data_IF_137599339073
#
_entry.id   IF_137599339073
#
_cell.length_a   1.000
_cell.length_b   1.000
_cell.length_c   1.000
_cell.angle_alpha   90.00
_cell.angle_beta   90.00
_cell.angle_gamma   90.00
#
_symmetry.space_group_name_H-M   'P 1'
#
loop_
_entity.id
_entity.type
_entity.pdbx_description
1 polymer ?
2 non-polymer ?
3 non-polymer ?
4 water ?
#
# COMPACT_ATOMS: atom_id res chain seq x y z
N UNK A 1 -10.03 -15.31 -3.93
CA UNK A 1 -10.15 -13.85 -4.14
C UNK A 1 -8.74 -13.24 -4.08
N UNK A 2 -8.34 -12.60 -5.17
CA UNK A 2 -7.08 -11.93 -5.31
C UNK A 2 -7.27 -10.44 -5.54
N UNK A 3 -6.59 -9.65 -4.71
CA UNK A 3 -6.78 -8.16 -4.74
C UNK A 3 -5.42 -7.42 -4.79
N UNK A 4 -5.27 -6.35 -5.62
CA UNK A 4 -4.11 -5.44 -5.61
C UNK A 4 -4.63 -4.17 -4.92
N UNK A 5 -3.90 -3.58 -4.01
CA UNK A 5 -4.33 -2.31 -3.41
C UNK A 5 -3.28 -1.23 -3.67
N UNK A 6 -3.77 -0.04 -4.07
CA UNK A 6 -2.89 1.12 -4.24
C UNK A 6 -3.32 2.30 -3.31
N UNK A 7 -2.34 3.01 -2.76
CA UNK A 7 -2.65 4.33 -2.17
C UNK A 7 -1.34 4.99 -1.70
N UNK A 8 -1.33 6.32 -1.58
CA UNK A 8 -0.11 7.06 -1.22
C UNK A 8 0.10 6.95 0.29
N UNK A 9 1.29 7.28 0.75
CA UNK A 9 1.46 7.52 2.18
C UNK A 9 0.50 8.61 2.66
N UNK A 10 -0.14 8.45 3.82
CA UNK A 10 -1.10 9.48 4.29
C UNK A 10 -2.56 9.07 4.00
N UNK A 11 -2.79 7.96 3.32
CA UNK A 11 -4.18 7.55 2.91
C UNK A 11 -4.81 6.45 3.80
N UNK A 12 -4.11 5.98 4.84
CA UNK A 12 -4.72 4.93 5.73
C UNK A 12 -4.77 3.55 5.07
N UNK A 13 -3.92 3.35 4.06
CA UNK A 13 -3.93 2.17 3.19
C UNK A 13 -3.73 0.81 4.00
N UNK A 14 -2.81 0.81 4.99
CA UNK A 14 -2.53 -0.43 5.78
C UNK A 14 -3.74 -0.82 6.61
N UNK A 15 -4.35 0.17 7.24
CA UNK A 15 -5.54 -0.03 8.01
C UNK A 15 -6.65 -0.67 7.21
N UNK A 16 -6.91 -0.13 6.03
CA UNK A 16 -7.97 -0.64 5.14
C UNK A 16 -7.65 -2.01 4.60
N UNK A 17 -6.40 -2.22 4.20
CA UNK A 17 -5.97 -3.55 3.75
C UNK A 17 -6.12 -4.61 4.82
N UNK A 18 -5.69 -4.27 6.03
CA UNK A 18 -5.88 -5.19 7.18
C UNK A 18 -7.33 -5.58 7.36
N UNK A 19 -8.25 -4.63 7.25
CA UNK A 19 -9.68 -4.92 7.39
C UNK A 19 -10.16 -5.91 6.31
N UNK A 20 -9.65 -5.75 5.10
CA UNK A 20 -10.11 -6.58 3.97
C UNK A 20 -9.55 -7.97 4.15
N UNK A 21 -8.28 -8.06 4.53
CA UNK A 21 -7.62 -9.34 4.66
C UNK A 21 -8.21 -10.21 5.80
N UNK A 22 -8.63 -9.57 6.89
CA UNK A 22 -9.33 -10.24 8.01
C UNK A 22 -10.69 -10.72 7.59
N UNK A 23 -11.45 -9.87 6.93
CA UNK A 23 -12.84 -10.24 6.50
C UNK A 23 -12.81 -11.42 5.52
N UNK A 24 -11.85 -11.45 4.59
CA UNK A 24 -11.88 -12.46 3.53
C UNK A 24 -10.84 -13.57 3.69
N UNK A 25 -10.16 -13.57 4.86
CA UNK A 25 -9.12 -14.56 5.20
C UNK A 25 -8.00 -14.61 4.13
N UNK A 26 -7.55 -13.42 3.71
CA UNK A 26 -6.57 -13.33 2.61
C UNK A 26 -5.14 -13.32 3.20
N UNK A 27 -4.13 -13.78 2.43
CA UNK A 27 -2.76 -13.51 2.84
C UNK A 27 -2.42 -12.06 2.51
N UNK A 28 -1.89 -11.28 3.46
CA UNK A 28 -1.56 -9.91 3.13
C UNK A 28 -0.11 -9.90 2.68
N UNK A 29 0.16 -9.68 1.39
CA UNK A 29 1.49 -9.79 0.83
C UNK A 29 2.11 -8.41 0.54
N UNK A 30 3.16 -8.06 1.26
CA UNK A 30 3.69 -6.71 1.08
C UNK A 30 5.12 -6.88 0.61
N UNK A 31 5.48 -5.94 -0.23
CA UNK A 31 6.67 -6.04 -1.05
C UNK A 31 7.88 -6.27 -0.17
N UNK A 32 7.94 -5.64 0.99
CA UNK A 32 9.04 -5.90 1.93
C UNK A 32 9.18 -7.33 2.43
N UNK A 33 8.09 -7.96 2.80
CA UNK A 33 8.06 -9.37 3.22
C UNK A 33 8.43 -10.36 2.13
N UNK A 34 8.08 -10.05 0.88
CA UNK A 34 8.55 -10.90 -0.25
C UNK A 34 10.09 -11.03 -0.18
N UNK A 35 10.80 -9.89 -0.10
CA UNK A 35 12.28 -9.95 -0.04
C UNK A 35 12.77 -10.74 1.16
N UNK A 36 12.26 -10.49 2.35
CA UNK A 36 12.70 -11.31 3.49
C UNK A 36 12.51 -12.82 3.30
N UNK A 37 11.38 -13.26 2.76
CA UNK A 37 11.20 -14.67 2.37
C UNK A 37 12.32 -15.15 1.37
N UNK A 38 12.60 -14.37 0.34
CA UNK A 38 13.50 -14.88 -0.71
C UNK A 38 15.01 -14.54 -0.45
N UNK A 39 15.27 -13.26 -0.13
CA UNK A 39 16.66 -12.79 0.16
C UNK A 39 17.19 -13.42 1.47
N UNK A 40 16.40 -13.26 2.53
CA UNK A 40 16.65 -13.91 3.78
C UNK A 40 16.57 -15.45 3.72
N UNK A 41 15.57 -16.04 3.10
CA UNK A 41 15.57 -17.47 3.03
C UNK A 41 16.47 -18.14 1.97
N UNK A 42 17.21 -17.35 1.14
CA UNK A 42 18.20 -17.96 0.15
C UNK A 42 17.49 -18.92 -0.89
N UNK A 43 16.32 -18.49 -1.37
CA UNK A 43 15.69 -19.19 -2.49
C UNK A 43 16.68 -18.95 -3.65
N UNK A 44 16.55 -19.69 -4.74
CA UNK A 44 17.46 -19.46 -5.87
C UNK A 44 17.26 -18.02 -6.40
N UNK A 45 16.02 -17.52 -6.44
CA UNK A 45 15.82 -16.16 -6.87
C UNK A 45 16.41 -15.23 -5.82
N UNK A 46 16.22 -15.52 -4.52
CA UNK A 46 16.76 -14.63 -3.49
C UNK A 46 18.31 -14.50 -3.49
N UNK A 47 19.02 -15.57 -3.78
CA UNK A 47 20.48 -15.52 -3.86
C UNK A 47 20.89 -14.73 -5.13
N UNK A 48 20.23 -14.69 -6.15
CA UNK A 48 20.44 -13.96 -7.20
C UNK A 48 20.16 -12.43 -6.97
N UNK A 49 19.01 -12.14 -6.33
CA UNK A 49 18.63 -10.77 -5.94
C UNK A 49 19.72 -10.14 -5.03
N UNK A 50 20.21 -10.92 -4.08
CA UNK A 50 21.08 -10.41 -3.03
C UNK A 50 22.43 -9.95 -3.58
N UNK A 51 22.88 -10.52 -4.72
CA UNK A 51 24.10 -9.99 -5.38
C UNK A 51 23.90 -8.58 -5.89
N UNK A 52 22.71 -8.24 -6.40
CA UNK A 52 22.46 -6.78 -6.70
C UNK A 52 22.40 -5.91 -5.47
N UNK A 53 21.59 -6.33 -4.51
CA UNK A 53 21.37 -5.48 -3.31
C UNK A 53 22.76 -5.20 -2.68
N UNK A 54 23.63 -6.23 -2.62
CA UNK A 54 24.94 -6.10 -1.92
C UNK A 54 26.00 -5.16 -2.59
N UNK A 55 25.73 -4.72 -3.81
CA UNK A 55 26.49 -3.72 -4.61
C UNK A 55 25.79 -2.35 -4.50
N UNK A 56 24.62 -2.28 -3.85
CA UNK A 56 23.79 -1.12 -3.90
C UNK A 56 22.97 -0.97 -5.19
N UNK A 57 22.79 -2.00 -6.00
CA UNK A 57 21.90 -1.83 -7.17
C UNK A 57 20.50 -2.39 -6.81
N UNK A 58 19.49 -1.98 -7.56
CA UNK A 58 18.18 -2.61 -7.40
C UNK A 58 18.12 -4.02 -7.98
N UNK A 59 17.16 -4.81 -7.52
CA UNK A 59 16.97 -6.12 -8.16
C UNK A 59 16.24 -5.89 -9.50
N UNK A 60 16.70 -6.52 -10.59
CA UNK A 60 16.01 -6.30 -11.87
C UNK A 60 14.58 -6.90 -11.87
N UNK A 61 13.69 -6.34 -12.69
CA UNK A 61 12.29 -6.81 -12.78
C UNK A 61 12.21 -8.25 -13.18
N UNK A 62 13.19 -8.77 -13.95
CA UNK A 62 13.15 -10.19 -14.32
C UNK A 62 13.49 -11.14 -13.20
N UNK A 63 13.88 -10.59 -12.04
CA UNK A 63 14.05 -11.40 -10.87
C UNK A 63 12.95 -11.08 -9.84
N UNK A 64 12.61 -9.81 -9.68
CA UNK A 64 11.58 -9.39 -8.74
C UNK A 64 10.18 -9.97 -9.10
N UNK A 65 9.79 -9.96 -10.38
CA UNK A 65 8.45 -10.41 -10.76
C UNK A 65 8.36 -11.92 -10.45
N UNK A 66 9.35 -12.75 -10.87
CA UNK A 66 9.25 -14.18 -10.42
C UNK A 66 9.22 -14.38 -8.90
N UNK A 67 9.96 -13.56 -8.16
CA UNK A 67 9.82 -13.60 -6.70
C UNK A 67 8.42 -13.36 -6.22
N UNK A 68 7.80 -12.28 -6.71
CA UNK A 68 6.46 -11.98 -6.31
C UNK A 68 5.56 -13.18 -6.64
N UNK A 69 5.64 -13.70 -7.86
CA UNK A 69 4.73 -14.82 -8.23
C UNK A 69 4.96 -16.05 -7.34
N UNK A 70 6.23 -16.36 -6.99
CA UNK A 70 6.51 -17.50 -6.13
C UNK A 70 5.87 -17.33 -4.76
N UNK A 71 5.90 -16.11 -4.21
CA UNK A 71 5.26 -15.82 -2.92
C UNK A 71 3.74 -15.92 -2.99
N UNK A 72 3.18 -15.40 -4.06
CA UNK A 72 1.71 -15.50 -4.27
C UNK A 72 1.23 -16.94 -4.36
N UNK A 73 2.04 -17.79 -5.01
CA UNK A 73 1.75 -19.24 -5.13
C UNK A 73 1.84 -19.98 -3.83
N UNK A 74 2.79 -19.55 -3.03
CA UNK A 74 3.18 -20.22 -1.80
C UNK A 74 2.31 -19.73 -0.59
N UNK A 75 2.29 -18.43 -0.33
CA UNK A 75 1.56 -17.84 0.82
C UNK A 75 0.11 -17.49 0.43
N UNK A 76 -0.15 -17.29 -0.84
CA UNK A 76 -1.47 -16.80 -1.27
C UNK A 76 -2.38 -17.80 -1.91
N UNK A 77 -2.14 -19.10 -1.69
CA UNK A 77 -3.04 -20.08 -2.34
C UNK A 77 -4.52 -19.99 -1.95
N UNK A 78 -4.88 -19.46 -0.78
CA UNK A 78 -6.30 -19.32 -0.49
C UNK A 78 -6.73 -17.82 -0.63
N UNK A 79 -5.97 -17.03 -1.38
CA UNK A 79 -6.42 -15.69 -1.68
C UNK A 79 -5.37 -14.75 -1.19
N UNK A 80 -5.13 -13.67 -1.93
CA UNK A 80 -4.08 -12.74 -1.46
C UNK A 80 -4.50 -11.29 -1.63
N UNK A 81 -3.86 -10.42 -0.85
CA UNK A 81 -3.93 -8.96 -1.01
C UNK A 81 -2.53 -8.45 -1.19
N UNK A 82 -2.22 -7.97 -2.38
CA UNK A 82 -0.82 -7.52 -2.73
C UNK A 82 -0.72 -6.01 -2.59
N UNK A 83 0.21 -5.54 -1.74
CA UNK A 83 0.22 -4.18 -1.26
C UNK A 83 1.67 -3.69 -1.47
N UNK A 84 1.85 -2.64 -2.24
CA UNK A 84 3.10 -1.91 -2.32
C UNK A 84 3.89 -2.24 -3.57
N UNK A 85 3.37 -3.19 -4.35
CA UNK A 85 3.98 -3.57 -5.64
C UNK A 85 2.78 -3.80 -6.56
N UNK A 86 2.80 -3.28 -7.81
CA UNK A 86 3.88 -2.60 -8.52
C UNK A 86 3.94 -1.11 -8.18
N UNK A 87 5.07 -0.49 -8.45
CA UNK A 87 5.17 0.96 -8.23
C UNK A 87 5.23 1.79 -9.52
N UNK A 88 5.48 1.12 -10.63
CA UNK A 88 5.59 1.87 -11.89
C UNK A 88 4.94 1.02 -13.01
N UNK A 89 4.86 1.60 -14.20
CA UNK A 89 4.13 0.95 -15.31
C UNK A 89 4.83 -0.27 -15.87
N UNK A 90 6.16 -0.21 -15.97
CA UNK A 90 6.94 -1.37 -16.47
C UNK A 90 6.71 -2.57 -15.54
N UNK A 91 6.82 -2.36 -14.22
CA UNK A 91 6.49 -3.43 -13.29
C UNK A 91 5.04 -3.85 -13.42
N UNK A 92 4.11 -2.90 -13.59
CA UNK A 92 2.71 -3.31 -13.59
C UNK A 92 2.41 -4.24 -14.77
N UNK A 93 2.97 -3.88 -15.95
CA UNK A 93 2.67 -4.68 -17.15
C UNK A 93 3.43 -6.08 -17.00
N UNK A 94 4.67 -6.07 -16.53
CA UNK A 94 5.40 -7.39 -16.37
C UNK A 94 4.65 -8.27 -15.38
N UNK A 95 4.11 -7.64 -14.33
CA UNK A 95 3.33 -8.42 -13.34
C UNK A 95 2.04 -9.01 -13.97
N UNK A 96 1.31 -8.17 -14.69
CA UNK A 96 0.12 -8.68 -15.37
C UNK A 96 0.45 -9.89 -16.31
N UNK A 97 1.53 -9.80 -17.11
CA UNK A 97 1.87 -10.88 -18.05
C UNK A 97 2.29 -12.13 -17.29
N UNK A 98 2.96 -11.92 -16.14
CA UNK A 98 3.42 -13.07 -15.32
C UNK A 98 2.23 -13.78 -14.64
N UNK A 99 1.27 -13.00 -14.16
CA UNK A 99 0.04 -13.57 -13.60
C UNK A 99 -0.77 -14.35 -14.67
N UNK A 100 -0.91 -13.78 -15.86
CA UNK A 100 -1.59 -14.53 -16.95
C UNK A 100 -0.88 -15.86 -17.29
N UNK A 101 0.46 -15.84 -17.35
CA UNK A 101 1.24 -17.05 -17.70
C UNK A 101 1.00 -18.15 -16.64
N UNK A 102 0.65 -17.78 -15.42
CA UNK A 102 0.45 -18.79 -14.35
C UNK A 102 -1.03 -19.02 -14.07
N UNK A 103 -1.90 -18.35 -14.84
CA UNK A 103 -3.34 -18.56 -14.71
C UNK A 103 -3.89 -18.03 -13.42
N UNK A 104 -3.25 -17.02 -12.87
CA UNK A 104 -3.68 -16.46 -11.61
C UNK A 104 -4.51 -15.18 -11.90
N UNK A 105 -5.75 -15.16 -11.46
CA UNK A 105 -6.71 -14.11 -11.84
C UNK A 105 -6.80 -13.03 -10.80
N UNK A 106 -6.83 -11.81 -11.27
CA UNK A 106 -7.15 -10.65 -10.39
C UNK A 106 -8.68 -10.53 -10.30
N UNK A 107 -9.18 -10.31 -9.08
CA UNK A 107 -10.63 -10.19 -8.85
C UNK A 107 -11.00 -8.76 -8.55
N UNK A 108 -10.17 -8.02 -7.83
CA UNK A 108 -10.45 -6.65 -7.50
C UNK A 108 -9.16 -5.84 -7.49
N UNK A 109 -9.28 -4.55 -7.82
CA UNK A 109 -8.13 -3.67 -7.59
C UNK A 109 -8.72 -2.53 -6.83
N UNK A 110 -8.11 -2.21 -5.69
CA UNK A 110 -8.62 -1.09 -4.85
C UNK A 110 -7.65 0.12 -4.94
N UNK A 111 -8.19 1.31 -5.15
CA UNK A 111 -7.34 2.49 -5.13
C UNK A 111 -7.92 3.44 -4.11
N UNK A 112 -7.11 3.88 -3.15
CA UNK A 112 -7.54 4.92 -2.21
C UNK A 112 -7.08 6.29 -2.79
N UNK A 113 -8.03 7.21 -2.97
CA UNK A 113 -7.84 8.48 -3.72
C UNK A 113 -7.72 9.54 -2.67
N UNK A 114 -6.69 10.38 -2.79
CA UNK A 114 -6.55 11.52 -1.90
C UNK A 114 -5.70 12.57 -2.67
N UNK A 115 -6.06 13.88 -2.66
CA UNK A 115 -5.10 14.78 -3.24
C UNK A 115 -3.76 14.79 -2.52
N UNK A 116 -2.68 14.89 -3.30
CA UNK A 116 -1.34 14.88 -2.73
C UNK A 116 -1.19 15.91 -1.59
N UNK A 117 -1.72 17.14 -1.69
CA UNK A 117 -1.50 18.17 -0.60
C UNK A 117 -2.21 17.66 0.71
N UNK A 118 -3.34 17.02 0.53
CA UNK A 118 -4.12 16.42 1.64
C UNK A 118 -3.32 15.27 2.31
N UNK A 119 -2.81 14.34 1.48
CA UNK A 119 -1.96 13.25 1.96
C UNK A 119 -0.75 13.80 2.79
N UNK A 120 -0.03 14.80 2.25
CA UNK A 120 1.15 15.32 2.96
C UNK A 120 0.72 15.93 4.29
N UNK A 121 -0.33 16.75 4.27
CA UNK A 121 -0.80 17.34 5.53
C UNK A 121 -1.29 16.34 6.56
N UNK A 122 -1.95 15.31 6.11
CA UNK A 122 -2.28 14.22 7.07
C UNK A 122 -1.06 13.55 7.72
N UNK A 123 0.04 13.35 6.98
CA UNK A 123 1.22 12.78 7.59
C UNK A 123 1.80 13.80 8.61
N UNK A 124 1.99 15.06 8.16
CA UNK A 124 2.73 16.06 9.01
C UNK A 124 1.89 16.42 10.22
N UNK A 125 0.57 16.25 10.13
CA UNK A 125 -0.37 16.67 11.21
C UNK A 125 -0.46 15.68 12.37
N UNK A 126 0.10 14.48 12.21
CA UNK A 126 0.02 13.49 13.30
C UNK A 126 0.71 13.97 14.58
N UNK A 127 0.11 13.72 15.73
CA UNK A 127 0.70 14.10 17.05
C UNK A 127 0.57 12.87 17.91
N UNK A 128 1.67 12.47 18.58
CA UNK A 128 1.66 11.21 19.33
C UNK A 128 1.49 11.54 20.80
N UNK A 129 0.56 10.84 21.46
CA UNK A 129 0.38 10.96 22.89
C UNK A 129 1.48 10.27 23.70
N UNK A 130 2.04 11.00 24.65
CA UNK A 130 3.06 10.47 25.56
C UNK A 130 2.55 9.31 26.39
N UNK A 131 1.27 9.35 26.77
CA UNK A 131 0.74 8.33 27.71
C UNK A 131 0.41 7.04 26.97
N UNK A 132 -0.13 7.18 25.76
CA UNK A 132 -0.48 5.97 25.01
C UNK A 132 -0.42 6.25 23.51
N UNK A 133 0.53 5.64 22.79
CA UNK A 133 0.74 6.04 21.37
C UNK A 133 -0.42 5.59 20.46
N UNK A 134 -1.33 4.78 20.97
CA UNK A 134 -2.52 4.28 20.20
C UNK A 134 -3.51 5.44 20.02
N UNK A 135 -3.49 6.47 20.88
CA UNK A 135 -4.58 7.53 20.91
C UNK A 135 -4.50 8.45 19.66
N UNK A 136 -5.46 8.36 18.71
CA UNK A 136 -5.23 9.13 17.44
C UNK A 136 -5.42 10.63 17.62
N UNK A 137 -4.43 11.43 17.20
CA UNK A 137 -4.52 12.91 17.22
C UNK A 137 -3.93 13.41 15.92
N UNK A 138 -4.59 14.36 15.28
CA UNK A 138 -4.05 14.86 14.04
C UNK A 138 -4.58 16.28 13.86
N UNK A 139 -3.66 17.25 13.82
CA UNK A 139 -4.05 18.63 13.62
C UNK A 139 -4.76 18.90 12.25
N UNK A 140 -4.64 18.03 11.27
CA UNK A 140 -5.21 18.25 9.94
C UNK A 140 -6.45 17.38 9.65
N UNK A 141 -6.91 16.62 10.64
CA UNK A 141 -8.08 15.72 10.45
C UNK A 141 -9.09 16.13 11.57
N UNK A 142 -10.15 16.82 11.15
CA UNK A 142 -11.06 17.51 12.12
C UNK A 142 -11.58 16.51 13.13
N UNK A 143 -11.96 15.28 12.72
CA UNK A 143 -12.60 14.33 13.69
C UNK A 143 -11.69 13.88 14.83
N UNK A 144 -10.37 14.01 14.62
CA UNK A 144 -9.41 13.65 15.69
C UNK A 144 -8.39 14.76 16.00
N UNK A 145 -8.78 16.05 15.86
CA UNK A 145 -7.99 17.20 16.26
C UNK A 145 -7.68 17.09 17.71
N UNK A 146 -6.51 17.61 18.14
CA UNK A 146 -6.18 17.57 19.56
C UNK A 146 -7.05 18.49 20.34
N UNK A 147 -7.02 18.33 21.67
CA UNK A 147 -7.72 19.23 22.58
C UNK A 147 -6.73 20.32 22.97
N UNK A 148 -6.65 21.39 22.17
CA UNK A 148 -5.59 22.38 22.30
C UNK A 148 -4.20 21.79 22.01
N UNK A 149 -3.29 21.81 22.97
CA UNK A 149 -1.99 21.16 22.79
C UNK A 149 -1.95 19.76 23.34
N UNK A 150 -3.06 19.22 23.84
CA UNK A 150 -3.02 17.88 24.48
C UNK A 150 -3.88 16.82 23.86
N UNK A 151 -3.59 15.57 24.23
CA UNK A 151 -4.30 14.42 23.66
C UNK A 151 -5.82 14.52 23.85
N UNK A 152 -6.62 14.36 22.79
CA UNK A 152 -8.09 14.48 22.85
C UNK A 152 -8.73 13.29 23.57
N UNK A 153 -7.98 12.21 23.78
CA UNK A 153 -8.53 11.01 24.48
C UNK A 153 -8.26 11.12 25.96
N UNK A 154 -7.03 11.45 26.36
CA UNK A 154 -6.67 11.34 27.79
C UNK A 154 -6.02 12.58 28.39
N UNK A 155 -5.77 13.61 27.58
CA UNK A 155 -5.17 14.87 28.06
C UNK A 155 -3.66 14.78 28.21
N UNK A 156 -3.04 13.69 27.76
CA UNK A 156 -1.57 13.59 27.81
C UNK A 156 -0.88 14.56 26.86
N UNK A 157 0.39 14.79 27.13
CA UNK A 157 1.22 15.61 26.25
C UNK A 157 1.33 15.03 24.86
N UNK A 158 1.48 15.92 23.86
CA UNK A 158 1.56 15.49 22.42
C UNK A 158 2.93 15.84 21.88
N UNK A 159 3.46 15.03 20.99
CA UNK A 159 4.64 15.47 20.28
C UNK A 159 4.60 15.08 18.85
N UNK A 160 5.48 15.67 18.04
CA UNK A 160 5.56 15.29 16.65
C UNK A 160 6.66 14.24 16.43
N UNK A 161 6.55 13.40 15.39
CA UNK A 161 7.67 12.48 15.07
C UNK A 161 8.48 13.08 13.95
N UNK A 162 9.81 13.03 14.10
CA UNK A 162 10.67 13.65 13.10
C UNK A 162 10.39 13.10 11.67
N UNK A 163 10.17 11.81 11.49
CA UNK A 163 9.97 11.27 10.13
C UNK A 163 8.68 11.79 9.47
N UNK A 164 7.67 12.08 10.30
CA UNK A 164 6.43 12.69 9.81
C UNK A 164 6.63 14.16 9.40
N UNK A 165 7.67 14.83 9.93
CA UNK A 165 7.99 16.19 9.58
C UNK A 165 9.07 16.33 8.50
N UNK A 166 9.50 15.23 7.92
CA UNK A 166 10.62 15.27 6.97
C UNK A 166 10.00 15.50 5.54
N UNK A 167 9.84 16.77 5.18
CA UNK A 167 9.13 17.07 3.93
C UNK A 167 9.88 16.63 2.68
N UNK A 168 11.20 16.64 2.68
CA UNK A 168 11.94 16.17 1.49
C UNK A 168 11.64 14.69 1.29
N UNK A 169 11.55 13.90 2.38
CA UNK A 169 11.36 12.44 2.19
C UNK A 169 9.90 12.14 1.75
N UNK A 170 8.94 12.84 2.37
CA UNK A 170 7.52 12.68 2.06
C UNK A 170 7.34 13.02 0.56
N UNK A 171 7.94 14.14 0.12
CA UNK A 171 7.83 14.56 -1.28
C UNK A 171 8.46 13.62 -2.29
N UNK A 172 9.57 12.98 -1.95
CA UNK A 172 10.13 12.07 -2.89
C UNK A 172 9.25 10.80 -3.01
N UNK A 173 8.60 10.33 -1.91
CA UNK A 173 7.70 9.19 -2.09
C UNK A 173 6.43 9.60 -2.88
N UNK A 174 5.93 10.84 -2.66
CA UNK A 174 4.72 11.31 -3.40
C UNK A 174 5.01 11.60 -4.86
N UNK A 175 6.23 12.08 -5.13
CA UNK A 175 6.74 12.17 -6.50
C UNK A 175 6.57 10.89 -7.27
N UNK A 176 6.92 9.75 -6.67
CA UNK A 176 6.78 8.52 -7.37
C UNK A 176 5.30 8.14 -7.41
N UNK A 177 4.61 8.23 -6.27
CA UNK A 177 3.20 7.73 -6.21
C UNK A 177 2.36 8.52 -7.23
N UNK A 178 2.54 9.85 -7.25
CA UNK A 178 1.58 10.66 -8.03
C UNK A 178 1.99 10.90 -9.49
N UNK A 179 3.07 10.25 -9.90
CA UNK A 179 3.61 10.34 -11.27
C UNK A 179 2.62 9.59 -12.19
N UNK A 180 1.86 10.34 -12.99
CA UNK A 180 0.85 9.71 -13.86
C UNK A 180 1.49 9.41 -15.23
N UNK A 181 2.79 9.69 -15.44
CA UNK A 181 3.44 9.30 -16.72
C UNK A 181 3.73 7.79 -16.55
N UNK A 182 4.51 7.42 -15.53
CA UNK A 182 4.94 6.00 -15.42
C UNK A 182 5.17 5.60 -13.95
N UNK A 183 4.58 6.37 -13.03
CA UNK A 183 4.78 6.08 -11.59
C UNK A 183 3.58 5.24 -11.05
N UNK A 184 3.24 5.39 -9.77
CA UNK A 184 2.29 4.41 -9.24
C UNK A 184 0.85 4.66 -9.65
N UNK A 185 0.41 5.94 -9.72
CA UNK A 185 -0.88 6.22 -10.30
C UNK A 185 -0.99 5.71 -11.75
N UNK A 186 0.06 5.91 -12.58
CA UNK A 186 0.00 5.38 -13.96
C UNK A 186 -0.18 3.82 -13.87
N UNK A 187 0.49 3.16 -12.90
CA UNK A 187 0.32 1.72 -12.76
C UNK A 187 -1.13 1.34 -12.39
N UNK A 188 -1.67 2.03 -11.39
CA UNK A 188 -3.09 1.82 -10.97
C UNK A 188 -4.04 2.00 -12.17
N UNK A 189 -3.84 3.07 -12.95
CA UNK A 189 -4.66 3.36 -14.12
C UNK A 189 -4.54 2.33 -15.26
N UNK A 190 -3.36 1.73 -15.41
CA UNK A 190 -3.17 0.65 -16.34
C UNK A 190 -4.14 -0.49 -15.96
N UNK A 191 -4.30 -0.75 -14.67
CA UNK A 191 -5.28 -1.79 -14.27
C UNK A 191 -6.72 -1.28 -14.47
N UNK A 192 -7.05 -0.07 -14.00
CA UNK A 192 -8.37 0.48 -14.22
C UNK A 192 -8.84 0.29 -15.67
N UNK A 193 -7.95 0.66 -16.57
CA UNK A 193 -8.25 0.70 -18.00
C UNK A 193 -8.47 -0.67 -18.65
N UNK A 194 -8.13 -1.76 -17.97
CA UNK A 194 -8.36 -3.09 -18.56
C UNK A 194 -9.33 -3.89 -17.71
N UNK A 195 -9.78 -3.31 -16.58
CA UNK A 195 -10.69 -4.07 -15.68
C UNK A 195 -11.88 -4.71 -16.46
N UNK A 196 -12.57 -3.94 -17.30
CA UNK A 196 -13.77 -4.46 -17.95
C UNK A 196 -13.41 -5.64 -18.92
N UNK A 197 -12.35 -5.46 -19.72
CA UNK A 197 -11.90 -6.50 -20.64
C UNK A 197 -11.42 -7.74 -19.88
N UNK A 198 -10.78 -7.56 -18.73
CA UNK A 198 -10.16 -8.69 -18.04
C UNK A 198 -11.04 -9.29 -16.93
N UNK A 199 -12.21 -8.70 -16.71
CA UNK A 199 -13.24 -9.32 -15.84
C UNK A 199 -12.87 -9.12 -14.37
N UNK A 200 -12.22 -7.99 -14.02
CA UNK A 200 -12.08 -7.65 -12.57
C UNK A 200 -12.74 -6.32 -12.23
N UNK A 201 -12.97 -6.06 -10.95
CA UNK A 201 -13.65 -4.85 -10.58
C UNK A 201 -12.64 -3.85 -9.97
N UNK A 202 -12.67 -2.59 -10.43
CA UNK A 202 -11.76 -1.56 -9.94
C UNK A 202 -12.54 -0.68 -8.97
N UNK A 203 -12.11 -0.67 -7.71
CA UNK A 203 -12.85 0.04 -6.65
C UNK A 203 -12.07 1.33 -6.31
N UNK A 204 -12.73 2.50 -6.32
CA UNK A 204 -12.09 3.77 -5.95
C UNK A 204 -12.69 4.16 -4.63
N UNK A 205 -11.83 4.32 -3.62
CA UNK A 205 -12.24 4.72 -2.29
C UNK A 205 -11.87 6.19 -2.08
N UNK A 206 -12.83 7.00 -1.66
CA UNK A 206 -12.53 8.41 -1.35
C UNK A 206 -11.89 8.46 0.02
N UNK A 207 -10.58 8.71 0.02
CA UNK A 207 -9.75 8.68 1.21
C UNK A 207 -10.02 9.79 2.23
N UNK A 208 -10.83 10.79 1.89
CA UNK A 208 -11.19 11.87 2.84
C UNK A 208 -12.38 11.52 3.79
N UNK A 209 -13.15 10.42 3.54
CA UNK A 209 -14.24 10.01 4.45
C UNK A 209 -13.66 9.35 5.70
N UNK A 210 -14.49 8.94 6.68
CA UNK A 210 -13.96 8.42 7.97
C UNK A 210 -13.45 6.95 7.90
N UNK A 211 -12.70 6.47 8.90
CA UNK A 211 -12.18 5.05 8.84
C UNK A 211 -13.40 4.11 8.62
N UNK A 212 -14.47 4.33 9.41
CA UNK A 212 -15.75 3.60 9.32
C UNK A 212 -16.49 3.74 7.99
N UNK A 213 -16.69 4.97 7.53
CA UNK A 213 -17.36 5.18 6.24
C UNK A 213 -16.64 4.48 5.03
N UNK A 214 -15.31 4.67 4.90
CA UNK A 214 -14.53 4.01 3.85
C UNK A 214 -14.70 2.47 3.93
N UNK A 215 -14.47 1.90 5.13
CA UNK A 215 -14.62 0.47 5.39
C UNK A 215 -16.00 -0.10 4.97
N UNK A 216 -17.09 0.62 5.31
CA UNK A 216 -18.45 0.29 4.85
C UNK A 216 -18.61 0.19 3.30
N UNK A 217 -18.34 1.27 2.57
CA UNK A 217 -18.35 1.29 1.07
C UNK A 217 -17.46 0.18 0.41
N UNK A 218 -16.32 -0.11 1.03
CA UNK A 218 -15.36 -1.06 0.51
C UNK A 218 -15.85 -2.48 0.70
N UNK A 219 -16.14 -2.84 1.95
CA UNK A 219 -16.69 -4.15 2.30
C UNK A 219 -18.05 -4.40 1.60
N UNK A 220 -18.75 -3.33 1.20
CA UNK A 220 -19.98 -3.46 0.38
C UNK A 220 -19.61 -3.81 -1.07
N UNK A 221 -18.62 -3.13 -1.67
CA UNK A 221 -18.33 -3.42 -3.09
C UNK A 221 -17.51 -4.70 -3.37
N UNK A 222 -17.00 -5.34 -2.32
CA UNK A 222 -16.38 -6.68 -2.42
C UNK A 222 -17.38 -7.81 -2.14
N UNK A 223 -18.35 -7.49 -1.29
CA UNK A 223 -19.33 -8.49 -0.82
C UNK A 223 -20.09 -9.11 -2.01
X LIG B 1 -3.70 10.09 25.11
X LIG C 1 -1.48 6.99 6.40
X LIG C 1 -1.80 4.87 7.14
X LIG C 1 -1.21 5.75 6.47
X LIG C 1 -0.25 5.44 5.41
X LIG C 1 0.98 6.14 5.34
X LIG C 1 -0.50 4.21 4.60
X LIG C 1 -1.28 5.02 3.69
X LIG C 1 0.71 3.75 3.88
X LIG C 1 1.44 2.94 4.49
X LIG C 1 0.90 4.16 2.75
#
# INVERSE_FOLDING_TARGET
MNILIFGPNGSGKGTQGNLVKDKYSLAHIESGGIFREHIGGGTELGKKAKEFIDRGDLVPDDITIPMVLETLESKGKDGWLLDGFPRNTVQAQKLFEALQEKGMKINFVIEILLPREVAKNRIMGRRICKNNPNHPNNIFIDAIKPNGDVCRVCGGALSARADDQDEGAINKRHDIYYNTVDGTLAAAYYYKNMAAKEGFVYIELDGEGSIDSIKDTLLAQLA
ZN ZN
SRT O1 O11 C1 C2 O2 C3 O3 C4 O4 O41
#
